data_IF_363908939866
#
_entry.id   IF_363908939866
#
_cell.length_a   1.000
_cell.length_b   1.000
_cell.length_c   1.000
_cell.angle_alpha   90.00
_cell.angle_beta   90.00
_cell.angle_gamma   90.00
#
_symmetry.space_group_name_H-M   'P 1'
#
loop_
_entity.id
_entity.type
_entity.pdbx_description
1 polymer ?
#
# COMPACT_ATOMS: atom_id res chain seq x y z
N UNK A 1 -19.73 7.13 -24.05
CA UNK A 1 -19.70 5.22 -24.08
C UNK A 1 -18.26 5.20 -23.25
N UNK A 2 -18.23 4.78 -21.81
CA UNK A 2 -17.01 4.90 -21.02
C UNK A 2 -17.26 3.38 -21.12
N UNK A 3 -15.71 2.36 -21.67
CA UNK A 3 -15.54 0.96 -21.32
C UNK A 3 -14.71 0.90 -20.44
N UNK A 4 -15.01 0.72 -19.40
CA UNK A 4 -14.39 0.36 -18.29
C UNK A 4 -13.24 -0.54 -18.16
N UNK A 5 -12.11 -0.80 -18.93
CA UNK A 5 -11.36 -2.12 -18.82
C UNK A 5 -10.32 -2.87 -17.41
N UNK A 6 -11.93 -3.55 -16.62
CA UNK A 6 -11.26 -4.05 -15.10
C UNK A 6 -10.34 -5.09 -15.90
N UNK A 7 -8.64 -4.56 -15.52
CA UNK A 7 -7.62 -5.65 -15.40
C UNK A 7 -7.89 -6.43 -13.93
N UNK A 8 -8.70 -7.05 -14.28
CA UNK A 8 -8.67 -8.20 -13.23
C UNK A 8 -7.74 -9.56 -13.44
N UNK A 9 -6.06 -9.13 -12.53
CA UNK A 9 -5.53 -9.84 -12.40
C UNK A 9 -5.98 -11.65 -11.51
N UNK A 10 -6.67 -12.40 -12.27
CA UNK A 10 -6.86 -13.50 -11.70
C UNK A 10 -5.67 -14.59 -11.27
N UNK A 11 -4.98 -14.54 -10.11
CA UNK A 11 -4.66 -15.24 -9.52
C UNK A 11 -4.71 -16.82 -9.12
N UNK A 12 -5.28 -17.00 -9.58
CA UNK A 12 -5.02 -18.76 -9.60
C UNK A 12 -4.28 -19.89 -8.55
N UNK A 13 -4.95 -19.55 -7.63
CA UNK A 13 -4.67 -21.23 -6.67
C UNK A 13 -4.47 -22.17 -6.85
N UNK A 14 -3.77 -22.45 -7.50
CA UNK A 14 -3.83 -23.83 -8.00
C UNK A 14 -3.31 -25.04 -6.97
N UNK A 15 -3.92 -25.45 -5.79
CA UNK A 15 -3.94 -26.31 -4.56
C UNK A 15 -4.05 -27.93 -5.86
N UNK A 16 -2.83 -28.56 -5.89
CA UNK A 16 -2.93 -29.65 -6.15
C UNK A 16 -1.69 -30.42 -4.90
N UNK A 17 -2.07 -31.18 -4.31
CA UNK A 17 -1.86 -32.11 -3.23
C UNK A 17 -2.04 -33.22 -3.85
N UNK A 18 -0.59 -34.12 -4.46
CA UNK A 18 -0.68 -35.57 -3.94
C UNK A 18 0.46 -36.07 -3.99
N UNK A 19 0.71 -36.82 -2.53
CA UNK A 19 2.08 -37.91 -2.51
C UNK A 19 2.42 -38.70 -3.17
N UNK A 20 3.46 -39.07 -3.75
CA UNK A 20 4.08 -40.48 -3.72
C UNK A 20 5.40 -40.39 -3.28
N UNK A 21 6.35 -41.31 -2.94
CA UNK A 21 7.66 -41.77 -2.00
C UNK A 21 8.02 -41.92 -3.37
N UNK A 22 9.28 -42.02 -3.05
CA UNK A 22 10.40 -42.71 -3.54
C UNK A 22 11.38 -42.44 -4.59
N UNK A 23 12.82 -42.26 -4.34
CA UNK A 23 14.03 -42.17 -5.62
C UNK A 23 15.05 -41.32 -5.30
N UNK A 24 15.86 -42.20 -4.79
CA UNK A 24 17.28 -41.53 -4.65
C UNK A 24 18.02 -41.05 -5.73
N UNK A 25 18.42 -39.77 -6.50
CA UNK A 25 19.60 -39.97 -7.38
C UNK A 25 19.99 -38.46 -7.24
N UNK A 26 21.14 -38.45 -6.97
CA UNK A 26 21.89 -37.28 -6.81
C UNK A 26 22.27 -36.19 -8.25
N UNK A 27 22.23 -34.85 -7.80
CA UNK A 27 23.32 -33.66 -8.41
C UNK A 27 22.75 -33.38 -9.45
N UNK A 28 22.43 -32.16 -9.27
CA UNK A 28 22.74 -30.74 -10.00
C UNK A 28 22.33 -29.49 -9.49
N UNK A 29 23.22 -28.54 -9.10
CA UNK A 29 22.70 -27.56 -8.24
C UNK A 29 23.06 -26.72 -9.91
N UNK A 30 21.30 -26.26 -10.07
CA UNK A 30 21.19 -25.27 -11.08
C UNK A 30 20.51 -24.33 -9.89
N UNK A 31 21.59 -23.05 -9.26
CA UNK A 31 20.98 -22.28 -8.70
C UNK A 31 19.84 -21.24 -9.24
N UNK A 32 18.57 -21.71 -9.28
CA UNK A 32 17.31 -20.65 -10.22
C UNK A 32 17.14 -19.73 -8.71
N UNK A 33 17.65 -18.41 -8.89
CA UNK A 33 17.04 -17.89 -7.75
C UNK A 33 15.83 -17.12 -7.72
N UNK A 34 14.84 -18.53 -7.09
CA UNK A 34 13.68 -17.48 -6.94
C UNK A 34 13.45 -16.09 -6.02
N UNK A 35 13.96 -15.26 -7.01
CA UNK A 35 13.51 -13.50 -6.52
C UNK A 35 11.92 -14.05 -6.08
N UNK A 36 11.49 -14.26 -4.84
CA UNK A 36 10.39 -14.12 -4.61
C UNK A 36 10.40 -12.20 -4.83
N UNK A 37 8.88 -11.39 -5.54
CA UNK A 37 8.89 -9.98 -5.50
C UNK A 37 9.05 -9.11 -4.10
N UNK A 38 10.15 -9.28 -3.43
CA UNK A 38 10.24 -8.71 -2.51
C UNK A 38 9.26 -7.61 -2.18
N UNK A 39 8.41 -7.40 -1.33
CA UNK A 39 7.50 -5.85 -1.10
C UNK A 39 8.74 -5.21 -0.47
N UNK A 40 9.43 -4.33 -0.97
CA UNK A 40 9.87 -3.27 -0.10
C UNK A 40 9.31 -2.65 1.08
N UNK A 41 9.32 -2.56 2.57
CA UNK A 41 9.18 -2.41 3.77
C UNK A 41 8.92 -0.48 3.12
N UNK A 42 8.29 0.17 3.75
CA UNK A 42 7.95 1.65 3.69
C UNK A 42 9.70 1.91 4.17
N UNK A 43 9.68 1.50 5.26
CA UNK A 43 10.87 2.11 5.80
C UNK A 43 12.38 1.98 5.31
N UNK A 44 12.29 0.50 4.20
CA UNK A 44 13.34 0.72 2.94
C UNK A 44 13.15 1.21 1.93
N UNK A 45 12.26 1.64 1.84
CA UNK A 45 11.73 2.66 0.61
C UNK A 45 12.13 4.13 1.18
N UNK A 46 12.01 4.68 2.50
CA UNK A 46 12.87 6.00 2.71
C UNK A 46 14.35 5.80 2.77
N UNK A 47 14.75 4.77 2.67
CA UNK A 47 16.67 5.02 2.99
C UNK A 47 16.90 5.13 1.21
N UNK A 48 16.20 4.19 0.36
CA UNK A 48 16.57 4.04 -0.79
C UNK A 48 16.50 5.50 -1.50
N UNK A 49 15.73 6.34 -1.21
CA UNK A 49 15.14 7.48 -2.65
C UNK A 49 14.65 9.04 -1.87
N UNK A 50 14.67 8.79 -0.61
CA UNK A 50 14.37 10.11 0.16
C UNK A 50 12.57 10.22 -0.03
N UNK A 51 11.87 9.00 -0.17
CA UNK A 51 10.25 9.33 -0.29
C UNK A 51 10.40 9.92 1.00
N UNK A 52 8.98 10.79 1.22
CA UNK A 52 8.58 11.32 2.25
C UNK A 52 7.58 10.65 2.95
N UNK A 53 8.35 9.77 3.76
CA UNK A 53 7.08 9.32 4.37
C UNK A 53 6.50 9.97 5.41
N UNK A 54 4.81 9.93 5.29
CA UNK A 54 4.02 10.73 6.76
C UNK A 54 4.10 9.49 7.35
N UNK A 55 4.11 10.22 8.84
CA UNK A 55 3.77 9.06 9.86
C UNK A 55 3.47 9.86 11.21
N UNK A 56 1.92 9.13 11.64
CA UNK A 56 1.92 9.75 12.92
C UNK A 56 1.15 8.49 13.80
N UNK A 57 1.60 8.02 15.25
CA UNK A 57 1.24 7.40 15.78
C UNK A 57 -0.23 7.58 16.30
N UNK A 58 -0.87 7.06 17.13
CA UNK A 58 -2.28 7.03 17.83
C UNK A 58 -3.12 5.84 18.54
N UNK A 59 -2.89 5.81 20.06
CA UNK A 59 -3.76 4.67 20.44
C UNK A 59 -2.57 3.11 20.12
N UNK A 60 -0.83 3.60 20.02
CA UNK A 60 -0.45 2.42 19.49
C UNK A 60 -0.92 2.21 18.04
N UNK A 61 -1.37 2.32 17.58
CA UNK A 61 -1.16 2.40 15.96
C UNK A 61 -0.58 3.04 15.49
N UNK A 62 0.60 3.01 14.53
CA UNK A 62 1.40 3.32 13.57
C UNK A 62 0.17 4.07 12.19
N UNK A 63 -0.16 5.07 11.71
CA UNK A 63 -0.61 5.17 10.51
C UNK A 63 1.06 5.74 9.72
N UNK A 64 1.10 4.99 8.34
CA UNK A 64 2.17 5.66 7.34
C UNK A 64 1.68 5.78 6.37
N UNK A 65 2.21 6.79 5.49
CA UNK A 65 1.61 7.15 3.98
C UNK A 65 2.85 7.80 3.47
N UNK A 66 3.03 6.87 2.12
CA UNK A 66 4.25 7.06 1.28
C UNK A 66 3.35 7.59 -0.40
N UNK A 67 3.74 8.47 -0.77
CA UNK A 67 3.19 9.41 -1.76
C UNK A 67 4.31 8.79 -3.41
N UNK A 68 3.82 8.02 -4.21
CA UNK A 68 4.68 8.05 -5.38
C UNK A 68 3.96 8.00 -6.71
N UNK A 69 4.62 8.22 -7.85
CA UNK A 69 4.03 8.33 -8.94
C UNK A 69 3.57 6.71 -9.43
N UNK A 70 2.84 6.51 -10.57
CA UNK A 70 2.13 4.93 -10.75
C UNK A 70 3.22 4.55 -11.62
N UNK A 71 4.06 5.55 -12.15
CA UNK A 71 4.74 5.10 -12.87
C UNK A 71 6.32 4.22 -12.08
N UNK A 72 6.58 5.62 -10.98
CA UNK A 72 7.42 4.84 -10.11
C UNK A 72 7.19 3.53 -9.56
N UNK A 73 5.92 3.56 -8.99
CA UNK A 73 5.57 2.24 -8.22
C UNK A 73 5.46 1.11 -9.18
N UNK A 74 5.37 1.02 -10.65
CA UNK A 74 5.63 -0.08 -11.45
C UNK A 74 6.94 -0.51 -12.02
N UNK A 75 7.85 0.35 -11.68
CA UNK A 75 8.93 0.44 -12.14
C UNK A 75 9.43 -0.42 -10.82
N UNK A 76 9.20 0.29 -9.71
CA UNK A 76 9.62 -0.73 -8.19
C UNK A 76 9.10 -1.89 -7.62
N UNK A 77 8.36 -2.40 -8.61
CA UNK A 77 7.72 -3.85 -8.64
C UNK A 77 7.75 -4.70 -9.89
N UNK A 78 8.76 -3.97 -10.20
CA UNK A 78 10.11 -4.95 -11.53
C UNK A 78 9.26 -4.96 -12.92
N UNK A 79 8.00 -4.13 -13.10
CA UNK A 79 7.00 -4.10 -14.19
C UNK A 79 8.09 -2.57 -14.98
N UNK A 80 8.68 -3.02 -15.80
CA UNK A 80 9.24 -2.19 -17.26
C UNK A 80 7.33 -1.46 -17.85
N UNK A 81 7.38 -0.06 -17.41
CA UNK A 81 5.93 -0.14 -18.14
C UNK A 81 6.44 0.45 -19.64
N UNK A 82 5.49 0.18 -20.47
CA UNK A 82 5.66 0.57 -21.70
C UNK A 82 5.35 1.91 -22.10
N UNK A 83 4.99 2.50 -23.34
CA UNK A 83 4.93 3.91 -23.98
C UNK A 83 3.45 4.14 -23.57
N UNK A 84 2.57 3.38 -23.48
CA UNK A 84 0.79 3.38 -23.55
C UNK A 84 0.69 3.10 -21.92
N UNK A 85 1.55 2.46 -21.02
CA UNK A 85 1.46 3.06 -19.46
C UNK A 85 2.25 4.23 -19.17
N UNK A 86 2.63 4.78 -19.73
CA UNK A 86 3.29 6.21 -19.66
C UNK A 86 2.63 6.97 -19.77
N UNK A 87 1.79 6.81 -21.07
CA UNK A 87 0.83 8.05 -21.15
C UNK A 87 -0.63 7.75 -20.11
N UNK A 88 -0.79 6.51 -20.28
CA UNK A 88 -2.21 6.11 -18.96
C UNK A 88 -2.00 6.90 -17.63
N UNK A 89 -0.62 6.63 -17.24
CA UNK A 89 -0.19 6.87 -15.37
C UNK A 89 0.40 7.93 -14.96
N UNK A 90 0.65 9.15 -16.56
CA UNK A 90 1.11 10.11 -16.45
C UNK A 90 0.93 11.17 -14.85
N UNK A 91 0.12 11.31 -15.16
CA UNK A 91 -1.15 11.95 -13.80
C UNK A 91 -1.46 10.93 -12.67
N UNK A 92 -1.27 10.15 -12.48
CA UNK A 92 -1.59 8.92 -11.60
C UNK A 92 -0.65 8.80 -10.38
N UNK A 93 -1.38 9.01 -9.57
CA UNK A 93 0.07 8.73 -7.97
C UNK A 93 -0.70 7.93 -6.98
N UNK A 94 0.18 6.83 -6.55
CA UNK A 94 -0.21 5.80 -5.30
C UNK A 94 -0.09 6.36 -3.89
N UNK A 95 -0.94 6.16 -3.36
CA UNK A 95 -0.36 6.63 -1.67
C UNK A 95 -0.73 5.09 -1.42
N UNK A 96 0.49 4.83 -0.66
CA UNK A 96 0.77 4.10 0.03
C UNK A 96 0.39 4.20 1.07
N UNK A 97 -0.84 3.01 2.06
CA UNK A 97 -1.18 3.27 3.39
C UNK A 97 -0.76 2.61 4.29
N UNK A 98 0.03 2.21 5.23
CA UNK A 98 0.40 1.48 6.14
C UNK A 98 0.27 1.16 8.03
N UNK A 99 -0.98 0.51 8.16
CA UNK A 99 -1.49 0.97 9.51
C UNK A 99 -0.66 -0.32 10.12
N UNK A 100 -0.31 -0.26 11.10
CA UNK A 100 1.18 -1.12 11.93
C UNK A 100 1.02 -0.80 13.72
N UNK A 101 0.65 -1.90 14.57
CA UNK A 101 0.38 -1.65 16.05
C UNK A 101 2.71 -1.63 16.24
N UNK A 102 2.56 -0.65 16.95
CA UNK A 102 3.46 -0.48 16.99
C UNK A 102 4.28 -1.73 18.26
N UNK A 103 3.95 -2.34 18.63
CA UNK A 103 4.48 -3.57 19.42
C UNK A 103 3.96 -4.77 17.95
N UNK A 104 5.70 -5.07 17.47
CA UNK A 104 5.53 -5.92 16.12
C UNK A 104 5.08 -7.21 16.48
N UNK A 105 5.05 -7.72 17.48
CA UNK A 105 4.57 -8.73 17.96
C UNK A 105 3.25 -9.35 18.17
N UNK A 106 2.79 -8.10 17.86
CA UNK A 106 0.88 -8.07 18.26
C UNK A 106 0.44 -8.11 16.49
N UNK A 107 -0.49 -8.71 16.15
CA UNK A 107 -1.48 -8.86 15.16
C UNK A 107 -2.09 -7.29 15.01
N UNK A 108 -2.43 -6.56 14.06
CA UNK A 108 -2.85 -5.36 14.02
C UNK A 108 -4.52 -5.63 14.05
N UNK A 109 -4.94 -6.65 13.81
CA UNK A 109 -6.46 -6.59 13.91
C UNK A 109 -6.84 -7.55 15.25
N UNK A 110 -6.21 -7.64 16.31
CA UNK A 110 -6.25 -8.40 17.72
C UNK A 110 -5.64 -6.66 18.54
N UNK A 111 -5.81 -5.74 17.81
CA UNK A 111 -4.96 -4.40 19.11
C UNK A 111 -6.04 -4.18 19.61
N UNK A 112 -6.04 -3.53 21.10
CA UNK A 112 -6.62 -3.39 22.36
C UNK A 112 -8.02 -2.37 21.96
N UNK A 113 -7.56 -1.54 20.82
CA UNK A 113 -8.45 -0.36 20.17
C UNK A 113 -8.84 -0.94 19.16
N UNK A 114 -9.03 -1.88 18.71
CA UNK A 114 -9.70 -2.26 17.21
C UNK A 114 -11.27 -1.78 17.74
N UNK A 115 -12.19 -1.51 16.80
CA UNK A 115 -13.41 -1.44 16.84
C UNK A 115 -14.64 -2.57 16.18
N UNK A 116 -13.66 -3.45 15.24
CA UNK A 116 -14.44 -3.67 14.30
C UNK A 116 -13.41 -5.62 14.65
N UNK A 117 -14.16 -6.47 14.32
CA UNK A 117 -13.62 -8.03 14.32
C UNK A 117 -12.80 -8.04 13.09
N UNK A 118 -12.20 -9.06 12.63
CA UNK A 118 -11.11 -8.84 11.67
C UNK A 118 -11.94 -9.14 10.39
N UNK A 119 -12.71 -9.87 10.17
CA UNK A 119 -13.63 -9.82 9.08
C UNK A 119 -14.21 -8.61 8.44
N UNK A 120 -14.73 -8.39 9.58
CA UNK A 120 -15.39 -6.71 9.61
C UNK A 120 -14.49 -5.57 8.59
N UNK A 121 -13.21 -5.94 9.52
CA UNK A 121 -12.04 -4.89 9.14
C UNK A 121 -11.80 -5.16 7.67
N UNK A 122 -11.37 -6.30 7.36
CA UNK A 122 -11.46 -6.58 5.91
C UNK A 122 -12.27 -5.98 4.96
N UNK A 123 -13.42 -5.97 5.34
CA UNK A 123 -14.60 -6.05 4.29
C UNK A 123 -14.64 -4.23 4.61
N UNK A 124 -13.88 -3.69 5.78
CA UNK A 124 -14.05 -2.12 5.48
C UNK A 124 -13.39 -1.66 4.26
N UNK A 125 -11.64 -2.17 4.80
CA UNK A 125 -10.41 -2.20 4.10
C UNK A 125 -10.55 -2.65 2.56
N UNK A 126 -11.54 -3.66 1.84
CA UNK A 126 -11.84 -3.71 0.46
C UNK A 126 -12.80 -3.08 0.24
N UNK A 127 -13.97 -1.88 0.93
CA UNK A 127 -14.81 -1.51 0.10
C UNK A 127 -14.86 0.01 0.30
N UNK A 128 -15.24 0.11 1.84
CA UNK A 128 -15.48 1.24 2.70
C UNK A 128 -14.15 2.40 3.20
N UNK A 129 -13.08 1.99 2.62
CA UNK A 129 -12.39 2.64 2.56
C UNK A 129 -11.80 3.99 2.03
N UNK A 130 -12.30 3.72 1.22
CA UNK A 130 -12.48 4.92 0.00
C UNK A 130 -12.90 5.65 0.73
N UNK A 131 -13.93 5.96 1.43
CA UNK A 131 -14.98 7.40 1.59
C UNK A 131 -14.28 7.99 2.69
N UNK A 132 -13.55 7.47 3.37
CA UNK A 132 -13.03 7.80 4.59
C UNK A 132 -11.41 8.52 4.35
N UNK A 133 -10.82 8.45 2.81
CA UNK A 133 -9.79 8.78 2.74
C UNK A 133 -9.74 9.86 1.51
N UNK A 134 -9.45 10.56 1.59
CA UNK A 134 -9.06 11.90 1.04
C UNK A 134 -7.45 12.87 0.86
N UNK A 135 -7.18 13.37 0.15
CA UNK A 135 -5.99 14.31 -0.26
C UNK A 135 -6.84 15.98 -0.54
N UNK A 136 -5.88 16.46 -0.08
CA UNK A 136 -5.87 18.02 0.10
C UNK A 136 -4.62 18.65 -0.70
N UNK A 137 -5.00 19.22 -2.22
CA UNK A 137 -4.46 19.96 -2.48
C UNK A 137 -4.54 21.57 -2.95
N UNK A 138 -3.71 22.67 -3.13
CA UNK A 138 -4.34 23.58 -3.28
C UNK A 138 -5.69 24.46 -2.99
N UNK A 139 -5.77 23.70 -1.73
CA UNK A 139 -7.46 24.05 -1.18
C UNK A 139 -8.68 23.38 -1.69
N UNK A 140 -8.14 22.07 -2.73
CA UNK A 140 -9.03 21.58 -3.24
C UNK A 140 -9.45 19.94 -2.61
N UNK A 141 -10.44 19.11 -2.31
CA UNK A 141 -10.11 17.81 -2.27
C UNK A 141 -10.60 16.72 -3.18
N UNK A 142 -9.81 16.15 -2.90
CA UNK A 142 -9.30 14.63 -4.69
C UNK A 142 -9.69 13.85 -3.26
N UNK A 143 -10.44 12.90 -4.37
CA UNK A 143 -10.47 11.28 -3.46
C UNK A 143 -9.83 10.89 -4.39
N UNK A 144 -9.83 9.46 -3.81
CA UNK A 144 -8.97 8.49 -4.54
C UNK A 144 -9.96 7.66 -5.79
N UNK A 145 -9.56 7.41 -6.46
CA UNK A 145 -10.45 7.12 -8.10
C UNK A 145 -10.55 5.45 -7.91
N UNK A 146 -9.52 4.78 -6.86
CA UNK A 146 -9.62 3.28 -6.54
C UNK A 146 -8.78 3.18 -5.61
N UNK A 147 -8.92 2.26 -4.68
CA UNK A 147 -8.25 1.15 -3.88
C UNK A 147 -7.82 0.02 -3.93
N UNK A 148 -7.05 -0.85 -3.79
CA UNK A 148 -6.66 -1.99 -3.19
C UNK A 148 -6.23 -2.53 -1.71
N UNK A 149 -6.88 -3.22 -1.60
CA UNK A 149 -6.07 -3.96 -0.57
C UNK A 149 -4.89 -4.71 -0.62
N UNK A 150 -3.89 -4.76 -0.34
CA UNK A 150 -2.48 -5.75 -0.18
C UNK A 150 -2.63 -6.94 0.68
N UNK A 151 -3.61 -7.03 1.57
CA UNK A 151 -3.94 -7.72 3.39
C UNK A 151 -2.48 -7.35 4.03
N UNK A 152 -2.21 -8.60 4.66
CA UNK A 152 -1.28 -8.14 5.83
C UNK A 152 -0.04 -8.67 5.36
N UNK A 153 1.05 -7.49 5.91
CA UNK A 153 2.57 -7.73 5.68
C UNK A 153 3.53 -7.71 7.62
N UNK A 154 4.29 -8.22 7.01
CA UNK A 154 5.68 -8.64 8.09
C UNK A 154 5.04 -9.85 8.73
N UNK A 155 6.21 -10.33 9.84
CA UNK A 155 5.52 -11.41 11.25
C UNK A 155 4.62 -10.88 11.66
N UNK A 156 3.93 -12.09 12.30
CA UNK A 156 2.40 -11.93 13.10
C UNK A 156 1.44 -10.53 12.29
N UNK A 157 0.92 -10.46 11.38
CA UNK A 157 -0.05 -9.99 10.86
C UNK A 157 0.25 -8.36 10.86
N UNK A 158 1.35 -8.00 11.79
CA UNK A 158 1.42 -6.59 12.21
C UNK A 158 1.32 -5.43 11.77
N UNK A 159 1.16 -5.36 10.54
CA UNK A 159 0.69 -4.33 9.54
C UNK A 159 -0.55 -4.96 8.44
N UNK A 160 -1.48 -3.89 7.81
CA UNK A 160 -1.99 -3.45 6.93
C UNK A 160 -1.37 -2.96 5.86
N UNK A 161 -1.75 -3.30 4.30
CA UNK A 161 -0.95 -2.36 3.75
C UNK A 161 -2.13 -2.13 2.36
N UNK A 162 -2.72 -0.66 2.29
CA UNK A 162 -3.78 -0.80 1.24
C UNK A 162 -2.68 0.30 0.24
N UNK A 163 -3.07 0.12 -1.43
CA UNK A 163 -2.55 1.59 -2.29
C UNK A 163 -3.85 2.23 -2.33
N UNK A 164 -3.62 3.17 -2.46
CA UNK A 164 -5.35 4.27 -3.02
C UNK A 164 -4.25 4.99 -4.19
N UNK A 165 -5.16 5.31 -5.05
CA UNK A 165 -4.77 5.92 -6.44
C UNK A 165 -5.73 7.26 -6.83
N UNK A 166 -4.75 8.04 -7.19
CA UNK A 166 -5.69 9.35 -7.21
C UNK A 166 -4.70 10.15 -8.91
N UNK A 167 -5.85 10.69 -9.20
CA UNK A 167 -5.58 11.43 -10.52
C UNK A 167 -5.32 13.06 -10.16
N UNK A 168 -4.33 13.62 -10.90
CA UNK A 168 -4.23 14.78 -10.98
C UNK A 168 -3.86 15.43 -9.91
N UNK A 169 -2.66 14.81 -8.76
CA UNK A 169 -1.90 14.78 -8.09
C UNK A 169 -0.49 15.58 -7.96
N UNK A 170 0.14 16.08 -7.85
CA UNK A 170 1.32 16.73 -7.92
C UNK A 170 1.98 16.28 -6.27
N UNK A 171 2.77 15.12 -6.66
CA UNK A 171 3.48 14.75 -5.17
C UNK A 171 4.57 15.75 -5.08
N UNK A 172 4.95 16.50 -6.02
CA UNK A 172 6.05 17.99 -5.67
C UNK A 172 5.90 18.58 -4.73
N UNK A 173 4.22 19.10 -5.14
CA UNK A 173 3.52 20.12 -4.18
C UNK A 173 3.23 20.02 -3.06
N UNK A 174 2.85 20.89 -2.24
CA UNK A 174 2.52 20.42 -1.18
C UNK A 174 0.87 20.26 -0.88
N UNK A 175 0.66 18.28 -0.23
CA UNK A 175 -0.67 18.51 -0.27
C UNK A 175 -0.53 17.66 1.28
N UNK A 176 -2.06 17.90 1.81
CA UNK A 176 -2.49 16.75 3.11
C UNK A 176 -3.51 15.92 2.88
N UNK A 177 -2.67 14.76 3.71
CA UNK A 177 -3.06 13.33 3.92
C UNK A 177 -4.78 13.65 4.57
N UNK A 178 -5.81 12.86 4.69
CA UNK A 178 -6.82 12.64 5.89
C UNK A 178 -7.36 11.76 5.54
N UNK A 179 -7.27 10.80 7.10
CA UNK A 179 -8.14 9.56 6.70
C UNK A 179 -9.06 9.80 8.05
N UNK A 180 -10.03 9.51 8.00
CA UNK A 180 -11.32 9.47 9.18
C UNK A 180 -10.70 7.88 9.73
N UNK A 181 -10.63 7.44 10.70
CA UNK A 181 -10.43 6.37 11.03
C UNK A 181 -11.97 5.34 11.57
N UNK A 182 -11.77 4.23 10.98
CA UNK A 182 -13.04 3.57 11.48
C UNK A 182 -12.47 2.13 12.23
N UNK A 183 -11.34 1.91 12.29
CA UNK A 183 -10.79 0.65 12.59
C UNK A 183 -10.15 0.53 14.34
N UNK A 184 -9.72 2.00 14.79
CA UNK A 184 -8.74 1.72 15.80
C UNK A 184 -9.54 2.88 16.85
N UNK A 185 -10.29 3.74 16.45
CA UNK A 185 -11.50 4.74 17.39
C UNK A 185 -10.24 5.58 17.50
N UNK A 186 -9.14 5.84 16.82
CA UNK A 186 -8.07 7.11 16.12
C UNK A 186 -8.88 8.53 15.85
N UNK A 187 -10.12 8.40 15.80
CA UNK A 187 -10.68 9.38 14.66
C UNK A 187 -10.33 10.18 13.96
N UNK A 188 -9.58 11.51 13.29
CA UNK A 188 -8.91 12.11 12.17
C UNK A 188 -7.54 12.02 11.98
N UNK A 189 -7.24 10.92 11.40
CA UNK A 189 -5.72 11.25 10.95
C UNK A 189 -4.96 12.57 9.95
N UNK A 190 -4.64 12.59 10.62
CA UNK A 190 -3.82 14.30 8.98
C UNK A 190 -2.69 14.37 9.04
N UNK A 191 -2.12 14.37 7.98
CA UNK A 191 -0.36 14.25 7.74
C UNK A 191 -0.32 15.58 6.50
N UNK A 192 0.68 16.14 6.25
CA UNK A 192 0.94 17.14 5.64
C UNK A 192 2.28 17.24 5.23
N UNK A 193 2.72 17.15 4.26
CA UNK A 193 4.00 17.67 3.10
C UNK A 193 3.90 19.13 3.29
N UNK A 194 4.74 19.36 3.79
CA UNK A 194 5.75 20.71 3.25
C UNK A 194 6.92 20.75 2.19
N UNK A 195 7.02 21.45 1.07
CA UNK A 195 8.18 21.84 0.73
C UNK A 195 8.65 22.91 0.69
N UNK A 196 10.04 22.20 1.58
CA UNK A 196 10.97 23.01 2.51
C UNK A 196 10.98 24.27 1.14
N UNK A 197 10.86 25.12 1.18
CA UNK A 197 11.24 26.37 0.34
C UNK A 197 12.79 26.68 0.60
N UNK A 198 13.70 26.53 -0.76
CA UNK A 198 15.35 26.93 -0.19
C UNK A 198 14.88 28.69 0.00
N UNK A 199 15.58 29.30 1.21
CA UNK A 199 15.83 30.06 1.08
C UNK A 199 17.20 30.38 0.40
N UNK A 200 16.66 31.57 -0.67
CA UNK A 200 17.57 31.56 -1.42
C UNK A 200 18.82 32.66 -0.69
#
# INVERSE_FOLDING_TARGET
MHRWLYILIFFTLSCHSENKKHGLIEDNETSGSNIEPRVLDIQEQQAADGSNIQTKTVKGIRFSFAAISALDFLARNNKIPTDADAEELKDETVIIVELSDTNQYHSVFKNIHATLGKDEMIQYLVGDFVNDFWLTQNGKRINPNGIQYEGTVGANENKIRILTFFKGVDIRENYTIQYTDQLFDAGIIKVSKQHKQQSV
#
